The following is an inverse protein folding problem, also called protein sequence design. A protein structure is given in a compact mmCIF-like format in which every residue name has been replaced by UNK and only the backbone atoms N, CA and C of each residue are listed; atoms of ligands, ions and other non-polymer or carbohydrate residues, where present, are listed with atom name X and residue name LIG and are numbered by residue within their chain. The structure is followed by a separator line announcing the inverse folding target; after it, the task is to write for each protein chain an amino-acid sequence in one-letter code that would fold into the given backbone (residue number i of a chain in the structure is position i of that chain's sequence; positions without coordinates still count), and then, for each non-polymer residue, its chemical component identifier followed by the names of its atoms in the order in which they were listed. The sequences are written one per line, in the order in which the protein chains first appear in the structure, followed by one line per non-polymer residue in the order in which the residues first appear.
data_IF_066646858527
#
_entry.id   IF_066646858527
#
_cell.length_a   1.000
_cell.length_b   1.000
_cell.length_c   1.000
_cell.angle_alpha   90.00
_cell.angle_beta   90.00
_cell.angle_gamma   90.00
#
_symmetry.space_group_name_H-M   'P 1'
#
loop_
_entity.id
_entity.type
_entity.pdbx_description
1 polymer ?
#
# COMPACT_ATOMS: atom_id res chain seq x y z
N UNK A 1 44.45 -21.32 7.88
CA UNK A 1 43.48 -20.87 9.28
C UNK A 1 42.68 -19.92 8.70
N UNK A 2 43.37 -18.97 7.90
CA UNK A 2 42.64 -17.45 7.29
C UNK A 2 41.45 -18.11 6.48
N UNK A 3 42.02 -19.18 5.60
CA UNK A 3 40.50 -19.70 5.26
C UNK A 3 39.53 -19.78 6.03
N UNK A 4 39.63 -20.67 6.85
CA UNK A 4 38.30 -21.14 7.83
C UNK A 4 37.18 -20.00 8.15
N UNK A 5 38.30 -19.17 8.82
CA UNK A 5 37.96 -17.56 9.31
C UNK A 5 36.89 -16.96 7.98
N UNK A 6 37.63 -16.89 6.40
CA UNK A 6 36.95 -16.60 5.50
C UNK A 6 35.70 -17.00 5.76
N UNK A 7 35.96 -18.50 5.31
CA UNK A 7 34.60 -19.28 5.35
C UNK A 7 33.45 -19.04 5.97
N UNK A 8 33.82 -18.84 7.51
CA UNK A 8 32.80 -18.84 8.68
C UNK A 8 32.28 -16.90 8.08
N UNK A 9 33.04 -15.77 8.13
CA UNK A 9 32.90 -15.03 7.96
C UNK A 9 31.29 -14.89 6.80
N UNK A 10 31.82 -15.46 5.66
CA UNK A 10 30.98 -15.28 4.67
C UNK A 10 29.93 -16.40 4.92
N UNK A 11 29.96 -17.05 5.61
CA UNK A 11 28.54 -17.99 6.01
C UNK A 11 27.61 -16.71 7.16
N UNK A 12 27.91 -15.85 8.04
CA UNK A 12 27.81 -15.88 8.96
C UNK A 12 27.12 -14.37 8.17
N UNK A 13 27.69 -13.94 6.66
CA UNK A 13 26.91 -12.94 6.19
C UNK A 13 25.71 -13.27 5.24
N UNK A 14 25.96 -14.37 4.81
CA UNK A 14 25.01 -15.40 4.44
C UNK A 14 23.78 -15.22 5.76
N UNK A 15 23.98 -15.51 6.31
CA UNK A 15 22.62 -15.76 7.16
C UNK A 15 22.37 -14.76 7.35
N UNK A 16 22.64 -13.27 7.35
CA UNK A 16 22.14 -12.16 8.15
C UNK A 16 21.38 -11.40 6.62
N UNK A 17 21.77 -12.12 5.37
CA UNK A 17 21.64 -11.53 3.86
C UNK A 17 20.19 -12.01 4.26
N UNK A 18 19.64 -13.70 4.95
CA UNK A 18 18.81 -14.22 4.47
C UNK A 18 18.00 -13.93 5.78
N UNK A 19 18.22 -13.32 6.57
CA UNK A 19 17.33 -13.05 7.65
C UNK A 19 16.93 -11.19 6.89
N UNK A 20 17.31 -10.69 6.54
CA UNK A 20 17.18 -9.10 5.93
C UNK A 20 16.30 -9.72 4.74
N UNK A 21 16.77 -10.73 3.81
CA UNK A 21 15.57 -10.95 2.93
C UNK A 21 14.43 -11.37 3.21
N UNK A 22 14.14 -12.45 4.42
CA UNK A 22 13.13 -12.68 5.36
C UNK A 22 12.10 -11.08 5.65
N UNK A 23 12.75 -10.40 6.04
CA UNK A 23 11.99 -9.26 6.92
C UNK A 23 11.45 -8.34 5.94
N UNK A 24 12.18 -8.45 4.51
CA UNK A 24 11.89 -7.31 3.33
C UNK A 24 10.91 -7.88 2.75
N UNK A 25 10.63 -9.49 2.57
CA UNK A 25 9.07 -9.71 2.28
C UNK A 25 8.60 -9.85 2.89
N UNK A 26 8.15 -10.24 4.23
CA UNK A 26 7.40 -9.77 4.82
C UNK A 26 6.54 -8.24 5.01
N UNK A 27 7.75 -7.33 5.02
CA UNK A 27 7.17 -5.85 4.45
C UNK A 27 6.81 -5.63 3.16
N UNK A 28 7.36 -6.62 2.20
CA UNK A 28 6.52 -6.24 0.72
C UNK A 28 5.07 -6.81 1.20
N UNK A 29 4.63 -7.88 1.65
CA UNK A 29 3.75 -8.48 1.80
C UNK A 29 2.89 -7.68 2.61
N UNK A 30 3.49 -7.32 3.86
CA UNK A 30 2.29 -6.15 4.50
C UNK A 30 2.04 -4.59 3.58
N UNK A 31 2.84 -4.35 2.73
CA UNK A 31 2.31 -3.03 2.23
C UNK A 31 1.80 -3.29 0.83
N UNK A 32 1.73 -4.36 0.52
CA UNK A 32 0.84 -5.01 -0.83
C UNK A 32 -0.22 -5.03 -0.41
N UNK A 33 -0.58 -5.68 0.97
CA UNK A 33 -2.10 -5.28 1.31
C UNK A 33 -2.65 -3.46 1.89
N UNK A 34 -1.97 -3.12 2.34
CA UNK A 34 -2.24 -1.41 2.98
C UNK A 34 -2.45 -0.93 1.32
N UNK A 35 -2.08 -1.24 0.30
CA UNK A 35 -1.94 -0.51 -1.15
C UNK A 35 -3.42 -1.05 -1.70
N UNK A 36 -3.48 -2.40 -1.32
CA UNK A 36 -4.72 -3.23 -2.19
C UNK A 36 -6.13 -2.11 -1.20
N UNK A 37 -5.72 -1.96 0.25
CA UNK A 37 -6.75 -1.57 1.21
C UNK A 37 -7.20 0.06 0.25
N UNK A 38 -6.11 1.02 0.18
CA UNK A 38 -6.37 2.05 0.08
C UNK A 38 -6.54 2.62 -1.22
N UNK A 39 -6.28 1.43 -2.32
CA UNK A 39 -7.16 1.38 -3.81
C UNK A 39 -8.37 1.20 -3.74
N UNK A 40 -8.51 0.05 -2.41
CA UNK A 40 -10.72 -0.06 -2.18
C UNK A 40 -11.23 1.50 -1.89
N UNK A 41 -10.93 1.88 -0.55
CA UNK A 41 -11.10 3.10 -0.26
C UNK A 41 -10.97 4.34 -0.85
N UNK A 42 -9.99 4.12 -1.95
CA UNK A 42 -9.93 5.51 -3.04
C UNK A 42 -10.83 5.35 -3.79
N UNK A 43 -11.54 4.06 -4.67
CA UNK A 43 -12.79 3.65 -5.14
C UNK A 43 -13.89 4.10 -5.02
N UNK A 44 -14.41 3.50 -3.17
CA UNK A 44 -15.44 4.25 -2.67
C UNK A 44 -15.60 5.22 -2.76
N UNK A 45 -14.11 6.01 -2.03
CA UNK A 45 -14.17 8.09 -1.99
C UNK A 45 -14.78 8.55 -2.91
N UNK A 46 -14.22 7.76 -4.50
CA UNK A 46 -14.28 8.65 -5.65
C UNK A 46 -16.08 8.61 -5.84
N UNK A 47 -16.42 7.10 -6.02
CA UNK A 47 -17.96 7.24 -5.95
C UNK A 47 -18.91 8.04 -4.88
N UNK A 48 -18.34 7.68 -3.98
CA UNK A 48 -18.72 9.18 -3.04
C UNK A 48 -18.98 10.08 -3.39
N UNK A 49 -18.49 10.85 -3.78
CA UNK A 49 -17.75 12.40 -4.17
C UNK A 49 -18.37 12.45 -5.31
N UNK A 50 -18.70 11.51 -6.34
CA UNK A 50 -19.89 11.58 -7.66
C UNK A 50 -21.17 11.58 -7.63
N UNK A 51 -21.70 10.81 -6.30
CA UNK A 51 -23.06 10.60 -5.73
C UNK A 51 -23.03 12.57 -5.26
N UNK A 52 -22.06 13.06 -4.08
CA UNK A 52 -22.27 13.73 -3.60
C UNK A 52 -22.48 15.19 -4.65
N UNK A 53 -21.59 15.32 -5.60
CA UNK A 53 -21.85 16.52 -6.75
C UNK A 53 -23.15 16.16 -7.62
N UNK A 54 -23.45 15.02 -7.38
CA UNK A 54 -24.80 14.85 -7.98
C UNK A 54 -26.01 15.33 -7.24
N UNK A 55 -26.17 15.26 -6.15
CA UNK A 55 -26.93 15.52 -5.06
C UNK A 55 -26.60 17.29 -5.13
N UNK A 56 -25.63 18.03 -5.08
CA UNK A 56 -25.46 19.64 -5.50
C UNK A 56 -26.02 19.83 -6.27
N UNK A 57 -25.68 19.09 -7.32
CA UNK A 57 -26.28 19.78 -8.72
C UNK A 57 -27.70 19.54 -8.76
N UNK A 58 -28.04 18.71 -8.14
CA UNK A 58 -30.06 18.56 -7.80
C UNK A 58 -29.76 19.78 -7.08
N UNK A 59 -29.70 20.06 -6.12
CA UNK A 59 -30.22 20.56 -5.23
C UNK A 59 -30.00 22.20 -5.46
N UNK A 60 -28.94 22.46 -6.41
CA UNK A 60 -28.57 23.90 -7.01
C UNK A 60 -30.02 24.42 -8.11
N UNK A 61 -30.25 23.12 -8.67
CA UNK A 61 -31.07 22.90 -9.76
C UNK A 61 -32.20 23.29 -8.99
N UNK A 62 -32.99 22.82 -7.75
CA UNK A 62 -34.32 23.16 -6.64
C UNK A 62 -34.01 24.61 -6.92
N UNK A 63 -33.08 25.33 -6.18
CA UNK A 63 -32.77 26.47 -5.46
C UNK A 63 -33.19 27.57 -6.94
N UNK A 64 -32.30 27.02 -8.10
CA UNK A 64 -32.77 28.21 -9.40
C UNK A 64 -33.86 27.97 -9.84
N UNK A 65 -34.88 27.04 -9.29
CA UNK A 65 -36.04 27.02 -9.77
C UNK A 65 -36.46 26.68 -11.15
N UNK A 66 -35.41 25.32 -11.45
CA UNK A 66 -35.25 24.62 -12.67
C UNK A 66 -35.98 23.28 -12.77
N UNK A 67 -36.30 22.74 -11.57
CA UNK A 67 -37.37 21.61 -11.38
C UNK A 67 -38.79 21.67 -10.51
#
# INVERSE_FOLDING_TARGET
MTECNAIIEANNEIDDLKRENEKLNKLCVKYGFEVGRLEEENEQLKQHNAELVNKIDFLERVVDGDV
#
